data_IF_805591761234
#
_entry.id   IF_805591761234
#
_cell.length_a   1.000
_cell.length_b   1.000
_cell.length_c   1.000
_cell.angle_alpha   90.00
_cell.angle_beta   90.00
_cell.angle_gamma   90.00
#
_symmetry.space_group_name_H-M   'P 1'
#
loop_
_entity.id
_entity.type
_entity.pdbx_description
1 polymer ?
#
# COMPACT_ATOMS: atom_id res chain seq x y z
N UNK A 1 -20.85 2.85 27.24
CA UNK A 1 -20.01 3.11 26.02
C UNK A 1 -19.12 2.45 25.92
N UNK A 2 -18.81 1.80 25.02
CA UNK A 2 -17.75 0.36 24.39
C UNK A 2 -16.35 0.70 25.35
N UNK A 3 -15.75 0.04 25.91
CA UNK A 3 -14.02 0.00 26.52
C UNK A 3 -12.98 0.21 25.57
N UNK A 4 -12.94 1.60 25.01
CA UNK A 4 -11.63 1.97 24.11
C UNK A 4 -11.08 0.59 24.00
N UNK A 5 -11.03 0.65 22.65
CA UNK A 5 -9.24 -0.41 22.25
C UNK A 5 -8.42 0.39 21.68
N UNK A 6 -6.84 -0.54 21.42
CA UNK A 6 -5.71 0.38 20.54
C UNK A 6 -5.17 -0.23 19.89
N UNK A 7 -4.70 -0.08 18.80
CA UNK A 7 -3.28 -1.06 18.45
C UNK A 7 -2.25 0.06 17.82
N UNK A 8 -1.22 -0.75 18.21
CA UNK A 8 0.24 -0.47 17.89
C UNK A 8 0.74 -0.46 16.44
N UNK A 9 1.31 0.20 15.50
CA UNK A 9 1.82 -0.11 14.36
C UNK A 9 3.36 0.50 14.74
N UNK A 10 3.99 -0.29 13.62
CA UNK A 10 5.73 -0.25 14.00
C UNK A 10 6.49 -0.82 12.56
N UNK A 11 7.25 -0.21 12.23
CA UNK A 11 7.70 -0.18 11.26
C UNK A 11 8.87 -0.05 11.01
N UNK A 12 10.40 -0.31 11.18
CA UNK A 12 11.53 0.02 11.96
C UNK A 12 11.57 0.69 13.21
N UNK A 13 11.94 2.28 13.55
CA UNK A 13 11.99 3.12 14.63
C UNK A 13 10.50 3.88 14.22
N UNK A 14 9.52 3.72 13.21
CA UNK A 14 8.67 4.27 13.39
C UNK A 14 7.35 3.42 13.92
N UNK A 15 6.90 4.48 14.75
CA UNK A 15 5.12 3.74 15.04
C UNK A 15 4.32 4.58 15.12
N UNK A 16 3.06 4.38 15.38
CA UNK A 16 1.58 5.07 15.35
C UNK A 16 1.12 4.32 16.14
N UNK A 17 -0.11 4.83 17.20
CA UNK A 17 -1.07 3.58 17.55
C UNK A 17 -2.29 4.54 16.72
N UNK A 18 -3.37 3.50 16.55
CA UNK A 18 -4.56 3.54 15.96
C UNK A 18 -5.42 3.25 17.34
N UNK A 19 -6.52 4.40 18.22
CA UNK A 19 -7.15 4.02 19.47
C UNK A 19 -8.76 4.42 19.00
N UNK A 20 -9.98 3.79 19.16
CA UNK A 20 -11.00 3.87 18.91
C UNK A 20 -12.00 3.04 20.34
N UNK A 21 -12.85 4.04 20.28
CA UNK A 21 -14.42 3.49 21.24
C UNK A 21 -14.92 2.41 20.77
N UNK A 22 -14.54 1.72 19.52
CA UNK A 22 -14.63 0.17 18.72
C UNK A 22 -13.61 -0.39 18.50
N UNK A 23 -13.88 -1.80 18.91
CA UNK A 23 -13.06 -2.39 18.74
C UNK A 23 -12.90 -3.28 16.78
N UNK A 24 -13.45 -2.97 16.06
CA UNK A 24 -13.83 -2.91 14.80
C UNK A 24 -12.34 -2.06 13.90
N UNK A 25 -12.28 -0.98 14.39
CA UNK A 25 -11.40 -0.11 13.92
C UNK A 25 -9.91 -0.55 14.25
N UNK A 26 -10.25 -0.91 15.33
CA UNK A 26 -8.48 -1.24 15.67
C UNK A 26 -8.19 -2.86 15.44
N UNK A 27 -8.67 -3.98 15.52
CA UNK A 27 -8.94 -5.59 14.68
C UNK A 27 -8.94 -4.92 13.17
N UNK A 28 -8.95 -4.33 12.41
CA UNK A 28 -9.00 -3.69 11.46
C UNK A 28 -7.94 -3.40 10.92
N UNK A 29 -6.78 -2.31 11.40
CA UNK A 29 -5.56 -1.77 11.75
C UNK A 29 -4.48 -2.97 11.78
N UNK A 30 -4.87 -3.81 12.98
CA UNK A 30 -4.22 -5.14 12.69
C UNK A 30 -3.94 -6.45 12.21
N UNK A 31 -5.09 -6.29 11.19
CA UNK A 31 -5.41 -7.11 9.98
C UNK A 31 -4.44 -6.55 8.83
N UNK A 32 -4.79 -5.38 9.24
CA UNK A 32 -4.53 -4.72 7.55
C UNK A 32 -3.17 -4.91 7.31
N UNK A 33 -2.33 -4.10 8.78
CA UNK A 33 -0.82 -3.89 8.90
C UNK A 33 -0.06 -4.99 9.24
N UNK A 34 -0.57 -6.30 10.23
CA UNK A 34 0.07 -7.21 10.62
C UNK A 34 0.31 -8.18 9.67
N UNK A 35 0.62 -8.44 8.61
CA UNK A 35 1.34 -9.18 7.31
C UNK A 35 2.98 -8.88 7.37
N UNK A 36 2.64 -7.88 6.81
CA UNK A 36 3.82 -6.66 6.57
C UNK A 36 4.72 -5.68 8.13
N UNK A 37 4.07 -5.13 8.76
CA UNK A 37 4.40 -4.33 10.04
C UNK A 37 3.91 -5.24 11.19
N UNK A 38 4.93 -4.96 11.98
CA UNK A 38 4.35 -5.10 13.23
C UNK A 38 2.87 -4.32 13.97
N UNK A 39 1.99 -5.31 14.35
CA UNK A 39 0.73 -4.68 14.19
C UNK A 39 0.46 -5.67 15.88
N UNK A 40 0.61 -5.17 17.31
CA UNK A 40 0.00 -5.67 18.16
C UNK A 40 -1.17 -5.09 19.11
N UNK A 41 -1.70 -5.22 19.96
CA UNK A 41 -2.44 -4.51 21.21
C UNK A 41 -1.83 -3.87 22.13
N UNK A 42 -2.18 -3.14 22.43
CA UNK A 42 -1.66 -2.33 23.66
C UNK A 42 -3.06 -1.69 24.26
N UNK A 43 -2.69 -1.87 25.61
CA UNK A 43 -3.73 -1.36 26.98
C UNK A 43 -3.89 0.48 26.59
N UNK A 44 -5.46 0.78 26.23
CA UNK A 44 -5.41 2.20 25.66
C UNK A 44 -5.41 3.37 26.95
N UNK A 45 -4.97 2.68 28.15
CA UNK A 45 -4.54 3.35 29.25
C UNK A 45 -3.03 3.47 28.79
N UNK A 46 -2.22 3.43 28.35
CA UNK A 46 -0.97 3.54 28.24
C UNK A 46 -0.45 3.99 26.72
N UNK A 47 -1.56 4.75 26.15
CA UNK A 47 -1.78 5.28 24.91
C UNK A 47 -0.58 7.02 25.40
N UNK A 48 0.19 7.39 26.08
CA UNK A 48 0.69 8.37 26.89
C UNK A 48 1.92 9.30 26.59
N UNK A 49 2.42 8.27 24.92
CA UNK A 49 3.60 9.22 24.13
C UNK A 49 3.44 8.87 22.78
N UNK A 50 3.45 9.63 22.04
CA UNK A 50 3.77 9.78 20.08
C UNK A 50 2.73 9.82 19.17
N UNK A 51 2.67 9.35 17.57
CA UNK A 51 2.20 9.50 17.00
C UNK A 51 0.54 8.52 16.99
N UNK A 52 -1.01 9.45 17.02
CA UNK A 52 -1.42 8.60 17.75
C UNK A 52 -2.80 9.11 16.14
N UNK A 53 -3.56 8.08 16.19
CA UNK A 53 -4.63 8.33 15.26
C UNK A 53 -5.54 8.06 16.45
N UNK A 54 -6.56 8.80 16.40
CA UNK A 54 -8.13 8.50 17.19
C UNK A 54 -9.04 8.58 16.03
N UNK A 55 -10.05 7.62 16.28
CA UNK A 55 -10.95 7.15 15.32
C UNK A 55 -12.06 6.64 15.76
N UNK A 56 -13.20 7.21 15.80
CA UNK A 56 -14.18 6.93 16.67
C UNK A 56 -15.45 7.06 15.87
N UNK A 57 -16.96 5.95 16.07
CA UNK A 57 -17.65 5.94 15.56
C UNK A 57 -18.74 6.96 16.27
N UNK A 58 -18.76 8.41 16.12
CA UNK A 58 -19.36 9.39 16.32
C UNK A 58 -20.17 10.30 15.68
N UNK A 59 -21.45 9.89 15.30
CA UNK A 59 -22.06 10.74 14.60
C UNK A 59 -22.29 12.57 14.87
N UNK A 60 -22.31 12.55 15.65
CA UNK A 60 -22.70 13.79 16.50
C UNK A 60 -21.53 14.82 16.53
N UNK A 61 -20.25 13.99 16.63
CA UNK A 61 -19.01 14.98 16.56
C UNK A 61 -18.62 14.70 14.68
N UNK A 62 -19.26 14.20 14.27
CA UNK A 62 -19.04 14.11 13.00
C UNK A 62 -20.24 15.48 12.41
N UNK A 63 -21.31 15.65 12.78
CA UNK A 63 -22.21 16.32 12.06
C UNK A 63 -21.47 18.11 12.80
N UNK A 64 -21.38 18.33 13.90
CA UNK A 64 -20.61 19.00 14.61
C UNK A 64 -19.30 19.61 13.81
N UNK A 65 -18.71 18.96 13.34
CA UNK A 65 -17.65 19.58 12.48
C UNK A 65 -17.99 19.76 10.82
N UNK A 66 -18.72 19.23 10.30
CA UNK A 66 -19.53 19.39 9.41
C UNK A 66 -19.83 20.68 8.81
N UNK A 67 -20.70 20.94 9.96
CA UNK A 67 -21.62 22.27 10.62
C UNK A 67 -20.32 23.30 10.76
N UNK A 68 -19.54 23.03 11.18
CA UNK A 68 -18.27 23.98 11.55
C UNK A 68 -17.80 24.39 10.41
N UNK A 69 -16.88 23.30 9.46
CA UNK A 69 -16.30 23.61 8.50
C UNK A 69 -17.17 24.44 7.19
N UNK A 70 -18.67 23.70 7.22
CA UNK A 70 -19.50 24.65 6.27
C UNK A 70 -19.43 26.19 6.65
N UNK A 71 -19.40 26.52 7.76
CA UNK A 71 -20.07 27.84 8.33
C UNK A 71 -18.55 29.05 8.58
N UNK A 72 -17.38 28.65 7.69
CA UNK A 72 -16.27 29.26 7.66
C UNK A 72 -15.50 28.80 6.44
N UNK A 73 -15.25 30.16 5.78
CA UNK A 73 -13.81 29.89 4.39
C UNK A 73 -13.52 28.38 4.39
N UNK A 74 -13.80 27.98 3.50
CA UNK A 74 -12.81 26.59 3.40
C UNK A 74 -12.74 25.82 2.23
N UNK A 75 -11.91 25.25 1.02
CA UNK A 75 -11.41 24.97 0.30
C UNK A 75 -12.75 23.08 -0.12
N UNK A 76 -12.61 23.32 -0.85
CA UNK A 76 -13.51 21.99 -1.87
C UNK A 76 -11.81 21.24 -2.69
N UNK A 77 -11.33 19.80 -2.31
CA UNK A 77 -11.02 19.19 -2.79
C UNK A 77 -10.80 17.63 -3.00
N UNK A 78 -10.27 16.82 -4.09
CA UNK A 78 -10.36 15.47 -3.96
C UNK A 78 -9.21 14.87 -2.54
N UNK A 79 -9.78 14.39 -1.59
CA UNK A 79 -9.01 12.84 -1.25
C UNK A 79 -9.48 11.54 -1.31
N UNK A 80 -8.99 10.54 -1.02
CA UNK A 80 -9.80 9.11 -1.12
C UNK A 80 -10.57 8.69 -2.46
N UNK A 81 -10.48 9.97 -3.29
CA UNK A 81 -11.33 9.80 -4.55
C UNK A 81 -12.42 10.10 -4.54
N UNK A 82 -12.99 10.89 -3.35
CA UNK A 82 -13.99 11.60 -2.60
C UNK A 82 -14.05 12.93 -2.47
N UNK A 83 -14.64 13.74 -2.41
CA UNK A 83 -14.60 15.51 -2.08
C UNK A 83 -14.12 15.45 -0.71
N UNK A 84 -13.83 16.50 0.04
CA UNK A 84 -13.10 16.94 0.92
C UNK A 84 -13.38 18.54 0.94
N UNK A 85 -14.28 19.11 2.02
CA UNK A 85 -14.34 20.26 2.38
C UNK A 85 -13.05 20.34 3.51
N UNK A 86 -12.23 21.22 3.32
CA UNK A 86 -11.18 21.51 4.16
C UNK A 86 -11.07 23.03 4.91
N UNK A 87 -10.72 23.52 6.26
CA UNK A 87 -10.46 24.52 6.53
C UNK A 87 -9.35 24.31 7.24
N UNK A 88 -8.60 25.72 8.00
CA UNK A 88 -7.65 25.83 8.67
C UNK A 88 -8.34 27.18 9.59
N UNK A 89 -7.94 26.87 10.62
CA UNK A 89 -8.27 27.65 11.68
C UNK A 89 -6.60 28.90 11.56
N UNK A 90 -6.58 29.97 12.34
CA UNK A 90 -5.82 30.66 13.34
C UNK A 90 -4.70 29.91 14.10
N UNK A 91 -4.81 28.70 14.59
CA UNK A 91 -3.82 28.24 15.30
C UNK A 91 -3.24 26.83 14.53
N UNK A 92 -3.38 26.56 13.08
CA UNK A 92 -3.07 25.67 12.50
C UNK A 92 -3.51 24.40 12.51
N UNK A 93 -4.61 24.37 13.09
CA UNK A 93 -5.66 23.03 13.29
C UNK A 93 -5.98 23.01 11.56
N UNK A 94 -6.44 22.08 11.51
CA UNK A 94 -6.81 21.21 9.90
C UNK A 94 -8.01 20.38 10.35
N UNK A 95 -9.12 21.27 9.78
CA UNK A 95 -10.35 20.49 9.98
C UNK A 95 -10.91 19.34 8.38
N UNK A 96 -10.95 18.40 8.03
CA UNK A 96 -11.21 18.33 6.63
C UNK A 96 -13.03 17.08 7.16
N UNK A 97 -13.98 17.54 5.75
CA UNK A 97 -15.10 16.55 6.07
C UNK A 97 -15.40 16.06 4.71
N UNK A 98 -15.39 15.09 4.82
CA UNK A 98 -16.12 14.17 3.30
C UNK A 98 -17.35 13.52 3.59
N UNK A 99 -18.13 14.12 2.77
CA UNK A 99 -19.85 13.95 3.14
C UNK A 99 -20.01 12.66 2.75
N UNK A 100 -20.04 12.28 1.38
CA UNK A 100 -19.87 11.02 0.87
C UNK A 100 -19.05 9.95 1.54
N UNK A 101 -18.53 10.31 2.16
CA UNK A 101 -17.53 8.83 3.06
C UNK A 101 -18.15 9.13 4.39
N UNK A 102 -18.62 10.00 4.83
CA UNK A 102 -19.28 10.13 6.13
C UNK A 102 -18.54 10.26 7.66
N UNK A 103 -17.37 10.94 6.65
CA UNK A 103 -16.10 10.70 7.89
C UNK A 103 -15.59 12.46 7.70
N UNK A 104 -15.12 12.62 9.43
CA UNK A 104 -14.73 14.11 9.54
C UNK A 104 -12.84 13.76 10.47
N UNK A 105 -12.45 14.36 9.60
CA UNK A 105 -10.71 14.82 10.01
C UNK A 105 -10.44 15.90 10.66
N UNK A 106 -9.75 15.72 12.11
CA UNK A 106 -9.03 16.65 12.78
C UNK A 106 -7.90 16.52 13.11
N UNK A 107 -7.00 17.26 12.55
CA UNK A 107 -5.00 17.18 12.52
C UNK A 107 -4.87 18.57 13.41
N UNK A 108 -3.96 18.07 14.65
CA UNK A 108 -3.46 19.18 15.55
C UNK A 108 -1.74 19.04 15.53
N UNK A 109 -1.54 19.75 15.73
CA UNK A 109 0.00 20.07 16.60
C UNK A 109 0.68 19.22 15.26
N UNK A 110 0.64 20.04 13.95
CA UNK A 110 1.38 19.15 12.94
C UNK A 110 1.39 17.96 12.31
N UNK A 111 0.04 17.61 12.99
CA UNK A 111 0.04 16.00 12.37
C UNK A 111 0.51 15.30 13.47
N UNK A 112 0.88 15.36 14.60
CA UNK A 112 1.32 14.08 15.76
C UNK A 112 -0.02 13.43 15.85
N UNK A 113 -1.08 14.01 16.05
CA UNK A 113 -2.51 13.53 16.50
C UNK A 113 -3.08 13.52 15.89
N UNK A 114 -4.38 12.78 15.06
CA UNK A 114 -5.27 12.71 13.86
C UNK A 114 -6.58 12.07 14.53
N UNK A 115 -7.44 13.09 14.87
CA UNK A 115 -8.82 12.44 15.12
C UNK A 115 -10.08 12.40 14.18
N UNK A 116 -10.46 11.30 13.97
CA UNK A 116 -11.46 10.69 13.16
C UNK A 116 -13.26 10.56 13.82
N UNK A 117 -13.79 11.41 13.19
CA UNK A 117 -15.51 10.88 13.95
C UNK A 117 -16.11 10.57 12.63
N UNK A 118 -16.77 8.93 12.47
CA UNK A 118 -16.97 8.71 11.54
C UNK A 118 -18.34 8.11 11.94
N UNK A 119 -19.43 7.91 10.81
CA UNK A 119 -20.82 7.50 10.74
C UNK A 119 -21.15 6.31 10.85
N UNK A 120 -20.20 5.49 10.20
CA UNK A 120 -20.47 3.95 10.19
C UNK A 120 -18.89 3.35 10.31
N UNK A 121 -18.43 2.05 10.20
CA UNK A 121 -17.26 1.37 11.11
C UNK A 121 -16.21 1.33 9.96
N UNK A 122 -17.11 0.97 8.47
CA UNK A 122 -15.99 0.10 7.51
C UNK A 122 -15.38 1.71 6.92
N UNK A 123 -15.91 2.77 6.45
CA UNK A 123 -15.15 4.06 5.87
C UNK A 123 -14.12 4.29 7.26
N UNK A 124 -14.62 4.56 8.35
CA UNK A 124 -13.34 4.90 9.56
C UNK A 124 -12.53 4.29 9.67
N UNK A 125 -12.14 2.95 9.66
CA UNK A 125 -11.48 1.89 9.51
C UNK A 125 -10.71 2.43 8.51
N UNK A 126 -11.07 2.14 7.60
CA UNK A 126 -10.29 2.71 6.10
C UNK A 126 -9.57 3.76 5.98
N UNK A 127 -10.28 4.97 6.51
CA UNK A 127 -9.67 6.26 6.89
C UNK A 127 -8.66 6.51 8.00
N UNK A 128 -8.97 5.50 9.11
CA UNK A 128 -7.91 5.35 10.06
C UNK A 128 -6.27 4.75 9.98
N UNK A 129 -6.87 3.34 8.86
CA UNK A 129 -5.91 3.22 8.33
C UNK A 129 -5.21 3.85 7.38
N UNK A 130 -5.55 4.70 6.58
CA UNK A 130 -4.29 5.50 5.37
C UNK A 130 -4.16 6.32 6.13
N UNK A 131 -4.36 7.38 6.87
CA UNK A 131 -3.85 8.30 7.97
C UNK A 131 -2.76 7.60 8.73
N UNK A 132 -3.01 6.31 9.53
CA UNK A 132 -1.61 5.46 10.15
C UNK A 132 -0.53 5.42 9.45
N UNK A 133 -1.11 4.84 8.15
CA UNK A 133 -0.18 4.59 7.23
C UNK A 133 0.63 5.75 6.51
N UNK A 134 -0.07 6.70 6.47
CA UNK A 134 0.26 8.13 6.20
C UNK A 134 1.67 8.71 7.26
N UNK A 135 1.34 8.61 8.40
CA UNK A 135 2.09 8.61 9.61
C UNK A 135 2.94 8.12 10.01
N UNK A 136 3.18 6.65 9.60
CA UNK A 136 4.44 5.79 9.44
C UNK A 136 5.64 6.61 8.87
N UNK A 137 4.89 6.21 7.33
CA UNK A 137 5.53 7.13 6.16
C UNK A 137 6.06 8.38 6.37
N UNK A 138 5.79 9.09 6.44
CA UNK A 138 6.26 10.55 6.98
C UNK A 138 7.31 10.47 8.21
N UNK A 139 7.52 9.54 8.67
CA UNK A 139 8.20 9.02 9.82
C UNK A 139 9.23 8.73 9.34
N UNK A 140 9.37 7.76 8.55
CA UNK A 140 10.33 6.83 7.91
C UNK A 140 10.89 7.78 6.81
N UNK A 141 10.47 8.79 6.16
CA UNK A 141 10.98 9.88 5.22
C UNK A 141 11.70 10.61 5.47
N UNK A 142 11.43 11.08 7.05
CA UNK A 142 12.32 12.13 7.74
C UNK A 142 13.21 11.15 8.25
N UNK A 143 13.38 9.89 8.59
CA UNK A 143 14.70 9.48 8.98
C UNK A 143 15.57 8.92 8.28
N UNK A 144 15.48 9.52 6.75
CA UNK A 144 16.03 8.98 5.49
C UNK A 144 15.56 7.80 4.22
N UNK A 145 14.81 7.16 4.75
CA UNK A 145 13.99 5.95 3.83
C UNK A 145 13.20 7.30 2.98
N UNK A 146 13.50 6.21 1.53
CA UNK A 146 13.02 6.11 0.45
C UNK A 146 11.40 5.28 -0.19
N UNK A 147 10.78 5.85 -1.26
CA UNK A 147 9.75 5.38 -1.34
C UNK A 147 9.76 5.07 -3.01
N UNK A 148 9.85 3.74 -3.70
CA UNK A 148 10.28 3.04 -4.56
C UNK A 148 8.95 2.57 -5.24
N UNK A 149 8.60 3.21 -6.43
CA UNK A 149 7.63 2.55 -6.95
C UNK A 149 8.09 0.91 -7.81
N UNK A 150 8.44 0.05 -6.66
CA UNK A 150 8.52 -1.35 -7.19
C UNK A 150 8.25 -2.36 -6.29
N UNK A 151 7.88 -3.69 -7.41
CA UNK A 151 7.45 -4.93 -6.60
C UNK A 151 8.30 -5.67 -5.98
N UNK A 152 8.27 -6.39 -4.83
CA UNK A 152 9.51 -6.93 -4.46
C UNK A 152 9.30 -8.48 -3.91
N UNK A 153 10.07 -9.22 -4.28
CA UNK A 153 10.03 -10.66 -3.03
C UNK A 153 11.08 -10.48 -2.45
N UNK A 154 11.74 -11.28 -1.67
CA UNK A 154 12.98 -12.03 -1.05
C UNK A 154 12.53 -13.41 -0.72
N UNK A 155 14.28 -14.05 -0.85
CA UNK A 155 14.89 -15.50 -1.16
C UNK A 155 16.27 -14.87 -0.33
N UNK A 156 16.39 -15.74 0.60
CA UNK A 156 17.24 -16.09 1.51
C UNK A 156 18.27 -14.39 2.22
N UNK A 157 16.60 -14.06 2.30
CA UNK A 157 17.06 -12.70 3.24
C UNK A 157 17.02 -10.74 1.79
N UNK A 158 17.27 -11.88 0.70
CA UNK A 158 17.88 -10.76 -0.18
C UNK A 158 16.47 -10.44 -1.22
N UNK A 159 16.56 -9.21 -1.10
CA UNK A 159 15.47 -8.66 -1.83
C UNK A 159 15.59 -8.51 -3.75
N UNK A 160 14.55 -9.12 -4.57
CA UNK A 160 14.61 -8.76 -5.78
C UNK A 160 13.28 -7.61 -5.96
N UNK A 161 14.18 -6.54 -6.60
CA UNK A 161 12.95 -5.41 -7.08
C UNK A 161 12.67 -5.37 -8.34
N UNK A 162 11.20 -5.48 -8.86
CA UNK A 162 10.85 -4.84 -10.11
C UNK A 162 10.22 -3.27 -10.17
N UNK A 163 11.09 -2.83 -11.16
CA UNK A 163 10.69 -1.66 -11.68
C UNK A 163 10.05 -1.81 -13.24
N UNK A 164 9.73 -0.41 -13.81
CA UNK A 164 9.09 0.11 -15.03
C UNK A 164 7.87 0.90 -14.84
N UNK A 165 7.47 1.14 -16.51
CA UNK A 165 6.44 1.67 -16.41
C UNK A 165 5.06 0.87 -16.07
N UNK A 166 3.99 1.41 -15.77
CA UNK A 166 2.37 0.59 -16.02
C UNK A 166 2.32 -0.13 -17.26
N UNK A 167 2.07 -1.37 -16.39
CA UNK A 167 2.06 -2.49 -17.75
C UNK A 167 3.40 -3.06 -18.07
N UNK A 168 4.71 -2.43 -17.10
CA UNK A 168 5.99 -3.61 -17.59
C UNK A 168 5.74 -4.93 -17.20
N UNK A 169 5.10 -5.36 -16.12
CA UNK A 169 5.05 -6.52 -15.37
C UNK A 169 5.46 -6.45 -14.05
N UNK A 170 5.71 -5.46 -13.63
CA UNK A 170 6.73 -5.43 -11.81
C UNK A 170 5.81 -6.77 -11.07
N UNK A 171 4.05 -6.45 -10.84
CA UNK A 171 3.46 -7.46 -9.90
C UNK A 171 3.09 -8.85 -10.44
N UNK A 172 3.33 -8.78 -11.88
CA UNK A 172 3.29 -10.45 -12.64
C UNK A 172 4.92 -11.06 -12.40
N UNK A 173 6.01 -10.08 -12.25
CA UNK A 173 7.27 -10.54 -11.81
C UNK A 173 7.20 -10.92 -10.34
N UNK A 174 6.35 -10.13 -9.79
CA UNK A 174 7.08 -10.60 -7.96
C UNK A 174 5.71 -11.70 -8.01
N UNK A 175 4.76 -11.67 -8.25
CA UNK A 175 3.81 -13.19 -7.93
C UNK A 175 3.92 -14.23 -8.37
N UNK A 176 4.71 -14.41 -9.89
CA UNK A 176 5.39 -15.30 -10.35
C UNK A 176 6.54 -15.93 -9.71
N UNK A 177 7.63 -15.16 -9.02
CA UNK A 177 8.53 -15.50 -8.25
C UNK A 177 7.71 -15.82 -6.57
N UNK A 178 6.94 -15.50 -6.26
CA UNK A 178 6.23 -15.93 -4.74
C UNK A 178 5.93 -17.40 -5.16
N UNK A 179 5.03 -17.31 -6.42
CA UNK A 179 4.66 -18.72 -6.99
C UNK A 179 5.55 -19.94 -6.52
N UNK A 180 6.49 -19.75 -6.59
CA UNK A 180 8.15 -20.73 -6.77
C UNK A 180 8.65 -20.59 -5.38
N UNK A 181 8.38 -20.24 -4.47
CA UNK A 181 8.56 -20.12 -2.98
C UNK A 181 9.15 -18.50 -2.97
N UNK A 182 9.79 -17.73 -3.13
CA UNK A 182 9.95 -16.41 -2.57
C UNK A 182 9.13 -15.69 -2.10
N UNK A 183 9.78 -15.13 -0.85
CA UNK A 183 8.53 -14.21 -0.06
C UNK A 183 8.29 -13.18 -0.97
N UNK A 184 6.78 -13.02 -0.88
CA UNK A 184 6.48 -11.60 -1.47
C UNK A 184 6.80 -10.20 -0.58
N UNK A 185 7.61 -9.62 -0.93
CA UNK A 185 7.48 -8.16 0.27
C UNK A 185 6.50 -7.07 -0.34
N UNK A 186 6.44 -6.84 -1.26
CA UNK A 186 5.79 -6.17 -2.07
C UNK A 186 4.84 -6.16 -3.62
N UNK A 187 3.99 -5.86 -3.54
CA UNK A 187 3.10 -5.91 -4.60
C UNK A 187 3.06 -4.74 -5.50
N UNK A 188 3.75 -3.57 -5.03
CA UNK A 188 3.61 -1.92 -6.30
C UNK A 188 4.47 -0.92 -5.25
N UNK A 189 4.77 -0.93 -3.96
CA UNK A 189 5.81 0.47 -3.66
C UNK A 189 6.70 -0.41 -2.44
N UNK A 190 7.77 0.05 -2.20
CA UNK A 190 9.00 -0.62 -1.18
C UNK A 190 9.09 0.49 -0.50
N UNK A 191 9.77 1.07 0.88
CA UNK A 191 10.72 1.95 1.54
C UNK A 191 12.12 1.15 1.45
N UNK A 192 13.27 2.25 1.19
CA UNK A 192 14.15 2.03 0.53
C UNK A 192 15.58 2.79 1.58
N UNK A 193 16.35 2.42 2.50
CA UNK A 193 17.28 3.43 3.00
C UNK A 193 18.64 2.56 3.13
N UNK A 194 19.81 3.41 2.74
CA UNK A 194 20.96 3.09 3.43
C UNK A 194 20.90 3.13 4.51
N UNK A 195 21.79 1.49 5.01
CA UNK A 195 22.28 1.28 6.50
C UNK A 195 23.58 0.94 6.13
N UNK A 196 24.71 1.44 6.56
CA UNK A 196 26.14 0.99 6.46
C UNK A 196 26.52 0.58 4.93
N UNK A 197 26.54 -0.03 4.65
CA UNK A 197 26.88 -1.17 3.16
C UNK A 197 25.77 -1.43 2.49
N UNK A 198 24.99 -1.60 3.50
CA UNK A 198 23.72 -2.45 2.91
C UNK A 198 22.56 -1.49 2.75
N UNK A 199 21.73 -1.72 1.56
CA UNK A 199 20.33 -1.07 1.64
C UNK A 199 18.90 -2.02 2.42
N UNK A 200 18.88 -1.62 3.06
CA UNK A 200 17.53 -2.23 3.47
C UNK A 200 16.28 -1.84 3.38
N UNK A 201 15.58 -3.10 2.52
CA UNK A 201 13.88 -3.02 2.50
C UNK A 201 12.91 -3.24 2.98
N UNK A 202 12.26 -2.28 3.15
CA UNK A 202 10.53 -2.93 4.15
C UNK A 202 9.00 -2.77 2.57
N UNK A 203 8.41 -3.41 3.63
CA UNK A 203 7.13 -3.81 2.98
C UNK A 203 6.20 -2.33 2.72
N UNK A 204 5.70 -1.76 1.88
CA UNK A 204 4.17 -0.79 2.05
C UNK A 204 2.95 -1.95 2.17
N UNK A 205 2.45 -1.67 3.04
CA UNK A 205 1.09 -2.49 3.21
C UNK A 205 -0.16 -1.64 2.09
N UNK A 206 -0.32 -2.23 1.11
CA UNK A 206 -1.15 -1.65 0.61
C UNK A 206 -2.31 -3.25 0.01
N UNK A 207 -3.83 -2.53 0.18
CA UNK A 207 -4.26 -3.89 -1.02
C UNK A 207 -3.97 -3.85 -2.04
N UNK A 208 -3.89 -5.07 -2.75
CA UNK A 208 -3.63 -5.80 -3.94
C UNK A 208 -4.11 -6.05 -4.86
N UNK A 209 -3.68 -5.43 -6.15
CA UNK A 209 -4.55 -4.94 -7.54
C UNK A 209 -3.89 -6.55 -8.24
N UNK A 210 -5.00 -7.69 -8.54
CA UNK A 210 -4.65 -8.70 -9.69
C UNK A 210 -5.93 -8.52 -10.59
N UNK A 211 -5.20 -8.95 -11.58
CA UNK A 211 -5.86 -8.55 -12.88
C UNK A 211 -6.82 -10.18 -12.85
N UNK A 212 -8.07 -9.88 -13.50
CA UNK A 212 -8.50 -11.32 -13.80
C UNK A 212 -7.28 -12.78 -14.65
N UNK A 213 -7.36 -12.15 -16.14
CA UNK A 213 -6.24 -12.68 -16.53
C UNK A 213 -5.23 -13.61 -15.73
N UNK A 214 -4.38 -12.78 -14.77
CA UNK A 214 -3.25 -12.96 -14.37
C UNK A 214 -4.03 -14.10 -12.97
N UNK A 215 -4.27 -13.86 -12.14
CA UNK A 215 -5.24 -14.59 -11.20
C UNK A 215 -5.60 -16.25 -11.88
N UNK A 216 -5.84 -15.95 -12.65
CA UNK A 216 -6.61 -17.07 -13.65
C UNK A 216 -5.03 -17.87 -14.27
N UNK A 217 -4.30 -17.49 -14.59
CA UNK A 217 -2.73 -17.77 -14.94
C UNK A 217 -2.04 -18.39 -14.18
N UNK A 218 -1.89 -18.11 -12.32
CA UNK A 218 -1.49 -18.24 -11.15
C UNK A 218 -2.11 -19.55 -11.00
N UNK A 219 -3.03 -19.84 -11.70
CA UNK A 219 -4.40 -20.76 -10.97
C UNK A 219 -5.28 -20.67 -9.15
N UNK A 220 -5.29 -19.07 -9.30
CA UNK A 220 -5.61 -18.64 -7.84
C UNK A 220 -7.13 -18.19 -8.60
N UNK A 221 -7.69 -18.19 -9.05
CA UNK A 221 -9.28 -17.81 -9.60
C UNK A 221 -9.72 -18.69 -8.80
N UNK A 222 -10.06 -19.97 -8.86
CA UNK A 222 -10.87 -20.66 -8.39
C UNK A 222 -10.78 -20.22 -6.39
N UNK A 223 -9.17 -20.11 -6.25
CA UNK A 223 -9.76 -19.86 -4.82
C UNK A 223 -10.03 -18.62 -4.57
N UNK A 224 -10.23 -17.38 -5.13
CA UNK A 224 -10.55 -16.63 -4.80
C UNK A 224 -12.23 -16.80 -5.01
N UNK A 225 -12.81 -17.39 -5.87
CA UNK A 225 -14.52 -17.61 -6.16
C UNK A 225 -14.93 -18.47 -4.86
N UNK A 226 -13.99 -19.96 -4.85
CA UNK A 226 -14.34 -20.68 -3.76
C UNK A 226 -14.56 -20.14 -2.15
N UNK A 227 -13.54 -18.90 -2.23
CA UNK A 227 -13.31 -18.19 -0.44
C UNK A 227 -15.11 -17.36 -0.68
N UNK A 228 -15.01 -16.74 -1.55
CA UNK A 228 -16.21 -15.68 -1.98
C UNK A 228 -17.66 -16.80 -1.59
N UNK A 229 -17.84 -17.42 -2.26
CA UNK A 229 -19.06 -18.53 -2.22
C UNK A 229 -18.86 -19.14 -0.70
N UNK A 230 -17.83 -19.14 0.05
CA UNK A 230 -18.35 -19.88 1.07
C UNK A 230 -18.63 -17.88 2.04
N UNK A 231 -18.89 -17.23 1.77
CA UNK A 231 -18.75 -16.19 2.57
C UNK A 231 -17.75 -15.00 2.80
N UNK A 232 -16.35 -15.29 2.48
CA UNK A 232 -15.57 -14.33 2.85
C UNK A 232 -15.15 -13.24 2.13
N UNK A 233 -14.39 -12.06 2.04
CA UNK A 233 -15.08 -10.99 1.78
C UNK A 233 -13.19 -11.12 1.16
N UNK A 234 -13.63 -9.95 -0.39
CA UNK A 234 -11.97 -9.18 -0.49
C UNK A 234 -12.12 -8.26 0.41
N UNK A 235 -11.01 -7.09 -0.37
CA UNK A 235 -10.53 -5.47 0.42
C UNK A 235 -12.11 -5.14 0.00
N UNK A 236 -12.62 -4.19 0.97
CA UNK A 236 -13.20 -2.95 0.88
C UNK A 236 -13.72 -2.31 -0.43
N UNK A 237 -12.37 -1.80 -1.35
CA UNK A 237 -12.32 -0.94 -2.16
C UNK A 237 -12.49 -1.92 -3.41
N UNK A 238 -13.01 -3.08 -3.24
CA UNK A 238 -13.12 -4.07 -4.48
C UNK A 238 -14.82 -3.80 -5.07
N UNK A 239 -14.76 -3.60 -6.49
CA UNK A 239 -15.72 -3.34 -7.17
C UNK A 239 -16.75 -4.48 -6.97
N UNK A 240 -18.31 -4.17 -6.60
CA UNK A 240 -19.14 -5.05 -6.66
C UNK A 240 -19.22 -5.81 -8.20
N UNK A 241 -18.71 -5.12 -9.58
CA UNK A 241 -19.46 -5.98 -10.63
C UNK A 241 -18.17 -7.13 -10.73
N UNK A 242 -16.70 -6.83 -10.38
CA UNK A 242 -15.86 -7.79 -10.37
C UNK A 242 -15.95 -8.49 -9.76
N UNK A 243 -16.43 -8.68 -8.15
CA UNK A 243 -16.92 -9.60 -7.28
C UNK A 243 -18.33 -10.87 -8.06
N UNK A 244 -19.04 -10.17 -8.60
CA UNK A 244 -20.10 -10.67 -9.09
C UNK A 244 -19.98 -10.81 -10.55
N UNK A 245 -18.77 -10.74 -11.39
CA UNK A 245 -17.96 -11.36 -12.28
C UNK A 245 -17.32 -12.48 -11.88
N UNK A 246 -16.63 -12.70 -10.61
CA UNK A 246 -15.80 -13.91 -9.91
C UNK A 246 -16.78 -14.75 -9.79
N UNK A 247 -18.45 -14.60 -8.97
CA UNK A 247 -18.86 -15.40 -8.81
C UNK A 247 -19.63 -16.20 -10.06
N UNK A 248 -19.95 -15.57 -10.69
CA UNK A 248 -20.09 -15.80 -12.25
C UNK A 248 -19.28 -16.69 -12.65
N UNK A 249 -17.94 -16.99 -12.71
CA UNK A 249 -16.97 -17.83 -13.08
C UNK A 249 -16.89 -17.32 -14.42
N UNK A 250 -16.34 -15.89 -14.99
CA UNK A 250 -15.87 -15.38 -15.48
C UNK A 250 -14.46 -14.88 -14.99
N UNK A 251 -13.63 -15.30 -16.70
CA UNK A 251 -11.98 -14.97 -16.52
C UNK A 251 -11.77 -13.86 -17.29
N UNK A 252 -12.49 -13.21 -18.14
CA UNK A 252 -11.58 -12.52 -18.50
C UNK A 252 -11.70 -10.65 -18.04
N UNK A 253 -11.12 -10.00 -18.20
CA UNK A 253 -10.95 -8.94 -17.68
C UNK A 253 -12.05 -8.14 -18.23
N UNK A 254 -11.97 -7.56 -16.68
CA UNK A 254 -13.37 -6.56 -16.64
C UNK A 254 -12.67 -4.99 -16.66
N UNK A 255 -13.32 -4.25 -17.56
CA UNK A 255 -12.80 -3.08 -18.03
C UNK A 255 -14.06 -1.86 -17.20
N UNK A 256 -13.46 -0.49 -17.04
CA UNK A 256 -14.06 0.55 -16.74
C UNK A 256 -14.80 1.25 -17.73
N UNK A 257 -15.95 1.62 -17.62
CA UNK A 257 -16.71 2.37 -18.83
C UNK A 257 -15.63 3.35 -19.43
N UNK A 258 -15.57 3.33 -20.77
CA UNK A 258 -15.13 3.88 -21.87
C UNK A 258 -13.44 3.09 -21.77
N UNK A 259 -13.41 2.00 -21.29
CA UNK A 259 -12.12 0.73 -21.26
C UNK A 259 -10.83 1.33 -21.00
N UNK A 260 -10.67 2.82 -20.79
CA UNK A 260 -9.71 2.72 -20.42
C UNK A 260 -8.19 2.20 -19.60
N UNK A 261 -9.28 1.23 -18.50
CA UNK A 261 -9.09 0.80 -17.14
C UNK A 261 -9.19 -0.36 -16.93
N UNK A 262 -8.36 -1.39 -16.81
CA UNK A 262 -9.05 -3.17 -16.20
C UNK A 262 -9.51 -2.19 -14.39
N UNK A 263 -10.75 -3.07 -14.43
CA UNK A 263 -11.18 -3.31 -13.14
C UNK A 263 -10.61 -4.61 -12.10
N UNK A 264 -9.94 -4.60 -11.57
CA UNK A 264 -9.01 -5.14 -10.85
C UNK A 264 -9.55 -6.13 -9.07
N UNK A 265 -9.11 -7.72 -9.22
CA UNK A 265 -9.35 -8.22 -7.56
C UNK A 265 -8.63 -6.94 -6.73
N UNK A 266 -9.27 -6.65 -5.54
CA UNK A 266 -8.40 -6.00 -4.61
C UNK A 266 -8.44 -7.23 -3.61
N UNK A 267 -7.53 -7.48 -2.95
CA UNK A 267 -7.28 -8.62 -2.28
C UNK A 267 -6.71 -7.63 -0.95
N UNK A 268 -6.51 -8.46 0.06
CA UNK A 268 -6.04 -7.76 1.32
C UNK A 268 -4.70 -8.55 1.19
N UNK A 269 -4.09 -7.41 2.54
CA UNK A 269 -2.37 -8.33 2.25
C UNK A 269 -2.50 -9.59 3.11
N UNK A 270 -2.97 -10.00 4.20
CA UNK A 270 -3.17 -11.40 4.64
C UNK A 270 -3.65 -12.58 3.76
N UNK A 271 -4.33 -12.17 2.53
CA UNK A 271 -5.35 -13.13 1.59
C UNK A 271 -3.82 -13.72 0.65
N UNK A 272 -2.83 -12.90 0.66
CA UNK A 272 -1.79 -13.80 0.34
C UNK A 272 -1.08 -15.20 0.96
N UNK A 273 -1.41 -15.05 2.14
CA UNK A 273 -0.65 -16.10 2.89
C UNK A 273 -1.80 -16.88 2.83
N UNK A 274 -3.24 -16.62 3.65
CA UNK A 274 -4.04 -16.97 4.19
C UNK A 274 -5.21 -18.10 2.65
N UNK A 275 -5.23 -17.40 1.57
CA UNK A 275 -5.80 -17.54 0.26
C UNK A 275 -4.71 -18.76 -0.74
N UNK A 276 -3.73 -17.61 -1.00
CA UNK A 276 -2.60 -18.24 -2.06
C UNK A 276 -1.87 -19.03 -1.33
N UNK A 277 -1.17 -18.99 -0.19
CA UNK A 277 -0.30 -19.66 0.10
C UNK A 277 0.97 -19.30 0.07
N UNK A 278 1.07 -18.03 -0.30
CA UNK A 278 2.33 -17.36 -0.41
C UNK A 278 3.22 -16.56 0.97
N UNK A 279 4.43 -16.93 1.38
CA UNK A 279 4.82 -16.40 2.49
C UNK A 279 5.21 -14.89 2.08
N UNK A 280 4.76 -14.81 3.20
CA UNK A 280 5.71 -12.68 3.23
C UNK A 280 6.84 -12.59 3.70
N UNK A 281 6.91 -11.65 3.34
CA UNK A 281 8.48 -11.22 3.95
C UNK A 281 8.05 -9.64 4.43
N UNK A 282 9.08 -9.16 5.68
CA UNK A 282 8.55 -8.64 6.45
C UNK A 282 10.11 -7.02 6.53
N UNK A 283 11.07 -7.55 5.17
CA UNK A 283 12.01 -7.18 5.26
C UNK A 283 13.19 -7.64 4.44
N UNK A 284 13.87 -7.08 3.71
CA UNK A 284 15.18 -7.37 3.09
C UNK A 284 16.26 -6.66 2.70
N UNK A 285 17.33 -7.19 2.26
CA UNK A 285 17.95 -6.58 1.41
C UNK A 285 18.19 -6.70 0.17
N UNK A 286 18.58 -5.10 -0.25
CA UNK A 286 17.98 -4.86 -2.02
C UNK A 286 19.72 -5.67 -3.07
N UNK A 287 19.05 -6.54 -3.62
CA UNK A 287 20.40 -6.99 -4.06
C UNK A 287 20.44 -7.30 -5.73
N UNK A 288 19.26 -7.28 -6.08
CA UNK A 288 18.97 -7.27 -7.82
C UNK A 288 17.87 -6.25 -7.96
N UNK A 289 18.02 -5.72 -9.24
CA UNK A 289 16.73 -4.87 -9.92
C UNK A 289 16.16 -5.71 -10.99
N UNK A 290 15.11 -5.64 -11.33
CA UNK A 290 14.79 -6.37 -12.85
C UNK A 290 13.33 -5.54 -13.13
N UNK A 291 14.27 -5.42 -14.33
CA UNK A 291 13.61 -4.36 -15.46
C UNK A 291 12.40 -5.27 -16.41
N UNK A 292 11.13 -5.95 -15.86
CA UNK A 292 10.30 -6.52 -17.05
C UNK A 292 9.58 -6.20 -18.11
N UNK A 293 9.39 -6.31 -18.86
CA UNK A 293 8.55 -6.27 -20.17
C UNK A 293 7.71 -7.27 -20.49
N UNK A 294 6.27 -7.48 -21.27
CA UNK A 294 5.44 -8.49 -21.50
C UNK A 294 5.87 -8.15 -22.84
N UNK A 295 6.33 -8.96 -23.62
CA UNK A 295 6.01 -9.09 -25.22
C UNK A 295 5.83 -10.93 -25.42
N UNK A 296 4.36 -10.97 -26.38
CA UNK A 296 3.87 -11.80 -26.22
C UNK A 296 4.31 -13.38 -27.43
N UNK A 297 5.19 -12.23 -28.05
CA UNK A 297 5.91 -12.92 -28.93
C UNK A 297 7.11 -13.70 -28.62
N UNK A 298 7.43 -13.57 -27.65
CA UNK A 298 9.24 -13.52 -26.96
C UNK A 298 9.38 -15.11 -26.38
N UNK A 299 9.99 -15.44 -26.34
CA UNK A 299 10.80 -16.30 -25.31
C UNK A 299 11.01 -15.59 -24.51
N UNK A 300 10.91 -15.91 -22.72
CA UNK A 300 11.13 -15.71 -21.52
C UNK A 300 12.57 -15.67 -21.20
N UNK A 301 13.35 -14.39 -21.67
CA UNK A 301 15.06 -14.50 -21.47
C UNK A 301 15.23 -12.90 -20.75
N UNK A 302 16.47 -13.26 -20.69
CA UNK A 302 17.21 -12.09 -20.23
C UNK A 302 17.57 -10.84 -21.46
N UNK A 303 17.30 -9.73 -21.82
CA UNK A 303 17.72 -8.59 -23.03
C UNK A 303 18.45 -7.92 -22.55
N UNK A 304 18.86 -8.01 -23.70
CA UNK A 304 20.17 -6.30 -23.83
C UNK A 304 19.21 -4.81 -23.79
N UNK A 305 19.96 -4.23 -22.83
CA UNK A 305 19.85 -3.03 -22.89
C UNK A 305 20.05 -2.01 -22.09
N UNK A 306 19.78 -1.05 -21.52
CA UNK A 306 20.68 0.21 -20.48
C UNK A 306 19.51 0.97 -19.54
N UNK A 307 18.11 0.31 -19.55
CA UNK A 307 17.52 0.77 -18.45
C UNK A 307 18.14 0.88 -17.09
N UNK A 308 18.22 1.80 -16.47
CA UNK A 308 18.72 2.13 -15.31
C UNK A 308 17.65 2.77 -14.28
N UNK A 309 17.67 2.38 -13.13
CA UNK A 309 16.79 3.53 -12.31
C UNK A 309 16.79 4.71 -12.47
N UNK A 310 15.63 5.46 -12.60
CA UNK A 310 15.46 6.60 -13.04
C UNK A 310 14.70 7.27 -11.93
N UNK A 311 14.65 8.86 -11.97
CA UNK A 311 13.69 9.37 -11.00
C UNK A 311 12.24 9.33 -10.84
N UNK A 312 11.55 9.04 -12.45
CA UNK A 312 10.16 8.68 -12.25
C UNK A 312 9.85 7.01 -11.47
N UNK A 313 11.06 6.39 -11.18
CA UNK A 313 11.01 5.01 -10.04
C UNK A 313 11.12 5.33 -8.59
N UNK A 314 10.95 6.52 -8.44
CA UNK A 314 10.69 7.35 -6.84
C UNK A 314 9.22 7.64 -7.11
N UNK A 315 8.32 7.52 -5.59
CA UNK A 315 7.41 7.82 -5.90
C UNK A 315 7.38 9.42 -5.54
N UNK A 316 6.80 10.37 -6.72
CA UNK A 316 7.02 12.07 -6.66
C UNK A 316 5.76 12.68 -7.27
N UNK A 317 5.46 13.48 -7.17
CA UNK A 317 4.83 14.72 -7.24
C UNK A 317 3.36 14.04 -7.73
N UNK A 318 2.77 13.79 -9.20
CA UNK A 318 1.23 13.28 -9.30
C UNK A 318 1.03 12.11 -9.24
N UNK A 319 1.87 11.23 -8.71
CA UNK A 319 1.97 9.54 -8.43
C UNK A 319 1.51 9.46 -7.15
N UNK A 320 1.30 10.79 -6.42
CA UNK A 320 0.54 10.84 -5.46
C UNK A 320 -0.44 11.17 -4.76
N UNK A 321 -1.19 11.37 -6.02
CA UNK A 321 -2.62 12.21 -6.04
C UNK A 321 -3.73 11.82 -5.21
N UNK A 322 -3.69 10.14 -4.95
CA UNK A 322 -4.68 9.66 -4.12
C UNK A 322 -4.79 10.45 -2.84
N UNK A 323 -3.37 11.02 -2.61
CA UNK A 323 -3.43 11.39 -1.16
C UNK A 323 -2.36 12.32 -0.55
N UNK A 324 -2.74 13.54 -1.03
CA UNK A 324 -2.37 14.96 -0.80
C UNK A 324 -1.93 14.93 1.07
N UNK A 325 -0.93 15.63 1.13
CA UNK A 325 -0.97 16.02 2.95
C UNK A 325 -1.73 17.16 2.99
N UNK A 326 -2.73 17.20 2.73
CA UNK A 326 -3.60 17.91 3.45
C UNK A 326 -3.94 17.90 4.81
N UNK A 327 -3.32 17.18 5.79
CA UNK A 327 -3.19 17.02 6.98
C UNK A 327 -1.85 17.40 7.82
N UNK A 328 -1.08 17.62 6.93
CA UNK A 328 0.31 18.34 7.26
C UNK A 328 1.26 17.00 7.89
N UNK A 329 0.78 15.87 7.75
CA UNK A 329 1.48 14.35 8.29
C UNK A 329 3.33 14.78 7.66
N UNK A 330 3.64 14.68 6.75
CA UNK A 330 4.79 14.41 6.02
C UNK A 330 5.74 16.03 6.73
N UNK A 331 5.21 17.14 7.21
CA UNK A 331 5.97 18.22 7.20
C UNK A 331 7.09 18.66 6.14
N UNK A 332 6.59 18.95 4.82
CA UNK A 332 7.45 19.19 3.72
C UNK A 332 8.21 18.45 3.29
N UNK A 333 8.26 17.16 3.68
CA UNK A 333 9.50 16.35 3.02
C UNK A 333 8.21 15.74 1.39
N UNK A 334 9.01 15.73 0.67
CA UNK A 334 8.50 14.70 -0.29
C UNK A 334 8.40 13.85 -0.57
N UNK A 335 6.68 13.47 -1.20
CA UNK A 335 6.91 11.78 -1.54
C UNK A 335 7.28 10.91 -1.60
N UNK A 336 8.51 10.67 -1.99
CA UNK A 336 9.36 9.81 -2.37
C UNK A 336 11.02 9.75 -1.27
N UNK A 337 10.77 10.81 -0.45
CA UNK A 337 11.82 10.83 0.35
C UNK A 337 12.99 12.37 0.19
N UNK A 338 14.08 13.03 0.92
CA UNK A 338 14.66 13.79 0.64
C UNK A 338 14.90 13.53 -0.20
N UNK A 339 15.99 14.69 -1.02
CA UNK A 339 16.59 14.55 -2.15
C UNK A 339 18.20 14.00 -2.08
N UNK A 340 18.82 14.30 -0.84
CA UNK A 340 20.00 13.59 0.04
C UNK A 340 19.84 11.98 -0.07
N UNK A 341 18.58 11.45 0.51
CA UNK A 341 18.23 10.02 0.59
C UNK A 341 18.02 9.74 -0.71
N UNK A 342 17.77 10.20 -1.43
CA UNK A 342 17.12 9.64 -3.28
C UNK A 342 18.08 9.29 -3.80
N UNK A 343 19.06 10.42 -3.83
CA UNK A 343 20.07 10.12 -4.59
C UNK A 343 21.18 9.30 -3.91
N UNK A 344 21.29 9.10 -2.72
CA UNK A 344 22.32 7.76 -1.71
C UNK A 344 21.76 6.62 -2.20
N UNK A 345 20.41 6.40 -2.21
CA UNK A 345 19.58 5.14 -2.52
C UNK A 345 20.02 5.21 -3.63
N UNK A 346 19.60 6.04 -5.18
CA UNK A 346 19.91 5.21 -6.22
C UNK A 346 21.28 5.40 -6.60
N UNK A 347 22.49 6.03 -6.19
CA UNK A 347 23.67 5.70 -6.23
C UNK A 347 23.73 4.13 -6.08
N UNK A 348 23.52 3.66 -4.70
CA UNK A 348 23.51 2.19 -3.84
C UNK A 348 22.89 1.53 -5.19
N UNK A 349 22.09 1.44 -5.36
CA UNK A 349 20.98 0.46 -6.16
C UNK A 349 21.60 0.62 -7.80
N UNK A 350 22.14 1.32 -8.30
CA UNK A 350 23.23 1.60 -9.66
C UNK A 350 24.14 0.34 -9.11
N UNK A 351 24.84 0.01 -8.40
CA UNK A 351 26.06 -0.21 -8.19
C UNK A 351 25.67 -2.21 -7.77
N UNK A 352 24.18 -2.51 -8.08
CA UNK A 352 23.56 -3.52 -8.01
C UNK A 352 23.69 -4.11 -9.28
N UNK A 353 23.30 -5.62 -9.44
CA UNK A 353 22.97 -6.40 -10.37
C UNK A 353 21.76 -6.15 -10.96
N UNK A 354 21.45 -5.81 -12.17
CA UNK A 354 20.45 -5.30 -12.91
C UNK A 354 20.07 -6.33 -14.42
N UNK A 355 19.14 -6.87 -14.40
CA UNK A 355 18.37 -7.26 -15.27
C UNK A 355 17.14 -7.05 -16.17
N UNK A 356 17.34 -6.90 -17.50
CA UNK A 356 15.81 -6.49 -17.98
C UNK A 356 15.51 -7.91 -18.63
N UNK A 357 14.04 -7.75 -18.37
CA UNK A 357 13.73 -9.51 -18.54
C UNK A 357 12.39 -9.36 -19.28
N UNK A 358 12.56 -10.27 -20.78
CA UNK A 358 10.79 -10.04 -21.58
C UNK A 358 10.59 -11.18 -21.01
N UNK A 359 8.97 -11.64 -20.86
CA UNK A 359 8.32 -12.37 -20.31
C UNK A 359 7.31 -12.47 -21.27
N UNK A 360 6.42 -13.72 -21.47
CA UNK A 360 5.47 -13.31 -22.43
C UNK A 360 4.22 -13.93 -21.51
N UNK A 361 3.61 -14.61 -22.40
CA UNK A 361 1.65 -14.71 -21.23
C UNK A 361 2.17 -16.11 -20.87
N UNK A 362 3.15 -16.71 -21.31
CA UNK A 362 3.27 -18.52 -20.57
C UNK A 362 3.70 -17.77 -19.10
N UNK A 363 3.16 -18.18 -17.93
CA UNK A 363 3.32 -17.71 -16.72
C UNK A 363 3.98 -19.33 -16.31
N UNK A 364 3.78 -20.69 -16.73
CA UNK A 364 4.66 -21.62 -16.13
C UNK A 364 6.38 -21.04 -16.94
N UNK A 365 6.55 -20.83 -18.37
CA UNK A 365 7.93 -20.84 -18.41
C UNK A 365 8.05 -19.54 -17.57
N UNK A 366 7.04 -18.26 -17.49
CA UNK A 366 8.21 -17.03 -16.84
C UNK A 366 8.63 -17.32 -15.60
N UNK A 367 8.00 -18.36 -14.72
CA UNK A 367 8.20 -18.49 -13.40
C UNK A 367 9.20 -19.42 -12.81
N UNK A 368 9.26 -20.30 -14.11
CA UNK A 368 10.68 -21.38 -14.23
C UNK A 368 11.92 -20.20 -14.36
N UNK A 369 11.96 -19.37 -15.88
CA UNK A 369 12.79 -18.59 -15.96
C UNK A 369 13.38 -17.72 -14.91
N UNK A 370 12.37 -17.22 -13.90
CA UNK A 370 12.54 -15.59 -13.23
C UNK A 370 13.19 -16.67 -11.97
N UNK A 371 12.67 -17.97 -11.78
CA UNK A 371 12.72 -18.73 -10.52
C UNK A 371 14.44 -19.26 -10.27
N UNK A 372 14.91 -19.73 -12.09
CA UNK A 372 16.15 -20.11 -12.16
C UNK A 372 17.44 -18.65 -11.78
N UNK A 373 16.32 -17.32 -12.79
CA UNK A 373 17.71 -16.30 -12.87
C UNK A 373 18.03 -16.02 -11.07
N UNK A 374 16.69 -15.89 -10.16
CA UNK A 374 16.47 -15.59 -8.86
C UNK A 374 17.26 -16.59 -7.92
N UNK A 375 17.87 -17.81 -8.51
CA UNK A 375 18.71 -18.46 -7.66
C UNK A 375 20.28 -18.40 -8.09
N UNK A 376 20.27 -17.84 -9.20
CA UNK A 376 21.75 -17.83 -10.06
C UNK A 376 22.78 -16.17 -9.20
N UNK A 377 21.71 -15.83 -8.28
CA UNK A 377 21.93 -14.33 -7.13
C UNK A 377 22.31 -14.72 -5.98
#
# INVERSE_FOLDING_TARGET
MSTPTATRLQAADASVTVLSNTAFVTDWARRYFGSWWNAFDVPASSVCAGPLVTADLDEKAYTDLDALVRSCPHDEVTYAKAQLLLARDSTGTITGVSPDEGIAYRSEQLGSHVTLSGRTGQPLALAAARIAREMIRASLLRDGWTLLHASAVVRDGRALLAFGSKGAGKTTTALLLASRGAQLLANDRVFVKVVGDELRVLPWPSAAAIGLGLLDALGLYDVVRDRLQAGEQLHPTQHQDVTDALLAGRREPLWEPGGKREMKVQVFPDQFATWFGMELATGGHAATLLFPRIDPASIPAVADGDRALGEDDFMSGSTEDRYPDHFGLAHGINGGGSDMARASVADRLAALQHHQVVLNHDTQANADFLAKLAADL
#
